data_IF_551764383046
#
_entry.id   IF_551764383046
#
_cell.length_a   1.000
_cell.length_b   1.000
_cell.length_c   1.000
_cell.angle_alpha   90.00
_cell.angle_beta   90.00
_cell.angle_gamma   90.00
#
_symmetry.space_group_name_H-M   'P 1'
#
loop_
_entity.id
_entity.type
_entity.pdbx_description
1 polymer ?
#
# COMPACT_ATOMS: atom_id res chain seq x y z
N UNK A 1 -46.83 4.37 -29.29
CA UNK A 1 -46.27 4.40 -27.15
C UNK A 1 -45.58 3.28 -26.68
N UNK A 2 -45.71 2.27 -27.22
CA UNK A 2 -44.74 1.03 -26.98
C UNK A 2 -43.39 1.06 -26.98
N UNK A 3 -43.06 2.05 -28.04
CA UNK A 3 -41.22 2.53 -28.29
C UNK A 3 -40.66 3.11 -27.61
N UNK A 4 -41.51 3.73 -27.09
CA UNK A 4 -41.41 4.82 -26.26
C UNK A 4 -40.69 4.47 -24.64
N UNK A 5 -41.40 3.29 -24.64
CA UNK A 5 -41.05 2.34 -22.70
C UNK A 5 -39.68 1.80 -23.20
N UNK A 6 -39.58 0.92 -24.91
CA UNK A 6 -38.43 0.31 -25.11
C UNK A 6 -37.05 1.61 -24.83
N UNK A 7 -37.35 2.86 -25.09
CA UNK A 7 -36.39 3.91 -25.38
C UNK A 7 -35.96 3.84 -23.98
N UNK A 8 -36.88 3.87 -23.04
CA UNK A 8 -36.54 4.26 -21.75
C UNK A 8 -35.95 3.37 -21.10
N UNK A 9 -35.79 2.27 -21.11
CA UNK A 9 -35.18 0.70 -20.69
C UNK A 9 -33.97 0.59 -21.19
N UNK A 10 -33.62 1.03 -22.30
CA UNK A 10 -32.53 1.14 -23.04
C UNK A 10 -31.39 2.00 -22.34
N UNK A 11 -32.15 3.26 -22.08
CA UNK A 11 -31.45 4.49 -21.84
C UNK A 11 -31.44 4.22 -19.85
N UNK A 12 -32.02 3.60 -19.06
CA UNK A 12 -31.79 3.10 -18.09
C UNK A 12 -30.24 1.80 -17.98
N UNK A 13 -30.62 0.90 -19.08
CA UNK A 13 -29.38 0.11 -19.12
C UNK A 13 -28.05 0.24 -19.37
N UNK A 14 -28.01 1.45 -20.12
CA UNK A 14 -26.18 2.40 -20.28
C UNK A 14 -26.32 3.41 -19.23
N UNK A 15 -26.93 3.70 -18.54
CA UNK A 15 -26.47 4.33 -16.82
C UNK A 15 -25.86 3.36 -16.27
N UNK A 16 -25.94 2.03 -15.84
CA UNK A 16 -26.17 1.15 -14.69
C UNK A 16 -24.22 0.34 -15.53
N UNK A 17 -23.93 0.75 -16.81
CA UNK A 17 -22.55 0.34 -17.17
C UNK A 17 -21.38 1.24 -17.01
N UNK A 18 -21.77 2.21 -15.47
CA UNK A 18 -20.26 2.60 -15.10
C UNK A 18 -19.11 1.67 -14.86
N UNK A 19 -18.22 2.25 -15.59
CA UNK A 19 -16.67 1.84 -15.33
C UNK A 19 -16.18 1.67 -13.70
N UNK A 20 -16.45 0.79 -13.10
CA UNK A 20 -15.91 0.25 -11.11
C UNK A 20 -14.49 0.78 -11.95
N UNK A 21 -13.42 1.89 -11.85
CA UNK A 21 -12.05 1.83 -11.96
C UNK A 21 -11.49 1.34 -10.97
N UNK A 22 -10.66 0.23 -10.79
CA UNK A 22 -10.05 -0.19 -9.86
C UNK A 22 -8.93 0.75 -9.19
N UNK A 23 -9.36 0.22 -7.69
CA UNK A 23 -8.00 1.80 -7.03
C UNK A 23 -7.12 1.17 -6.76
N UNK A 24 -5.82 1.23 -7.37
CA UNK A 24 -4.77 0.57 -7.55
C UNK A 24 -3.40 1.79 -7.37
N UNK A 25 -2.95 1.90 -6.48
CA UNK A 25 -1.82 2.73 -6.49
C UNK A 25 -0.28 2.27 -6.36
N UNK A 26 0.37 2.83 -7.15
CA UNK A 26 1.65 1.98 -7.70
C UNK A 26 2.50 3.36 -7.14
N UNK A 27 3.64 3.01 -6.54
CA UNK A 27 4.81 3.29 -6.19
C UNK A 27 6.13 2.68 -6.55
N UNK A 28 7.30 3.52 -6.62
CA UNK A 28 8.60 2.66 -7.03
C UNK A 28 9.51 3.14 -5.29
N UNK A 29 9.83 2.06 -4.56
CA UNK A 29 11.16 2.24 -3.55
C UNK A 29 12.48 2.38 -4.39
N UNK A 30 12.83 3.66 -3.49
CA UNK A 30 13.96 4.09 -4.40
C UNK A 30 15.27 3.46 -3.11
N UNK A 31 14.63 3.20 -2.22
CA UNK A 31 15.71 2.42 -1.08
C UNK A 31 15.63 1.95 0.04
N UNK A 32 16.09 1.47 0.83
CA UNK A 32 15.51 0.66 2.00
C UNK A 32 16.47 0.42 3.31
N UNK A 33 15.96 0.56 4.69
CA UNK A 33 16.78 0.14 5.37
C UNK A 33 15.83 -0.94 6.52
N UNK A 34 16.29 -1.85 7.20
CA UNK A 34 15.76 -2.74 8.17
C UNK A 34 16.74 -2.53 9.48
N UNK A 35 15.29 -2.85 10.61
CA UNK A 35 15.87 -3.22 12.02
C UNK A 35 15.36 -4.34 12.36
N UNK A 36 16.56 -4.91 12.96
CA UNK A 36 15.79 -6.46 13.63
C UNK A 36 15.85 -6.14 15.11
N UNK A 37 15.31 -7.06 16.00
CA UNK A 37 15.54 -7.30 17.05
C UNK A 37 17.37 -8.71 17.44
N UNK A 38 17.70 -8.28 18.28
CA UNK A 38 18.58 -9.02 18.91
C UNK A 38 18.33 -10.37 19.54
N UNK A 39 19.20 -11.50 19.93
CA UNK A 39 18.68 -12.97 20.61
C UNK A 39 18.24 -12.50 22.20
N UNK A 40 18.30 -11.35 23.04
CA UNK A 40 17.71 -10.80 23.94
C UNK A 40 16.62 -10.30 23.77
N UNK A 41 15.61 -9.81 22.50
CA UNK A 41 14.38 -9.45 22.29
C UNK A 41 14.77 -7.60 22.47
N UNK A 42 15.76 -7.18 22.28
CA UNK A 42 15.89 -5.80 21.68
C UNK A 42 16.07 -5.49 20.19
N UNK A 43 15.43 -3.95 20.15
CA UNK A 43 15.78 -3.67 18.54
C UNK A 43 17.13 -3.30 18.43
N UNK A 44 17.73 -3.68 17.24
CA UNK A 44 19.10 -3.24 16.94
C UNK A 44 19.52 -1.93 16.31
N UNK A 45 19.70 -1.33 15.83
CA UNK A 45 19.88 -0.35 15.10
C UNK A 45 19.45 -0.49 13.45
N UNK A 46 19.44 0.65 13.27
CA UNK A 46 19.13 0.77 11.25
C UNK A 46 19.73 0.38 10.57
N UNK A 47 19.97 -0.58 9.81
CA UNK A 47 20.93 -1.13 8.61
C UNK A 47 21.12 0.47 8.00
N UNK A 48 22.60 0.46 6.98
CA UNK A 48 22.64 1.68 6.27
C UNK A 48 21.76 1.53 5.24
N UNK A 49 21.35 2.29 4.67
CA UNK A 49 20.38 2.62 3.34
C UNK A 49 20.92 2.23 2.59
N UNK A 50 20.30 1.44 1.51
CA UNK A 50 20.40 0.76 0.51
C UNK A 50 19.51 1.29 -0.60
N UNK A 51 20.16 1.25 -1.72
CA UNK A 51 19.59 1.78 -3.24
C UNK A 51 19.09 0.54 -3.42
N UNK A 52 17.55 0.86 -3.78
CA UNK A 52 16.81 0.10 -4.71
C UNK A 52 16.23 0.11 -5.85
N UNK A 53 15.10 -0.35 -6.59
CA UNK A 53 14.39 0.24 -7.43
C UNK A 53 12.95 -1.02 -7.58
N UNK A 54 12.07 -1.24 -6.48
CA UNK A 54 11.38 -2.04 -6.76
C UNK A 54 9.72 -1.53 -6.52
N UNK A 55 9.15 -1.58 -7.35
CA UNK A 55 7.77 -1.46 -7.62
C UNK A 55 6.73 -2.10 -6.73
N UNK A 56 5.87 -1.28 -6.07
CA UNK A 56 5.22 -1.86 -5.05
C UNK A 56 3.75 -1.54 -5.35
N UNK A 57 2.23 -2.04 -5.11
CA UNK A 57 1.46 -1.87 -5.45
C UNK A 57 0.58 -1.82 -4.47
N UNK A 58 -0.79 -0.34 -3.80
CA UNK A 58 -1.20 -0.85 -3.25
C UNK A 58 -2.89 -1.11 -4.21
N UNK A 59 -3.41 -2.42 -3.99
CA UNK A 59 -4.40 -2.73 -4.51
C UNK A 59 -5.87 -3.06 -3.62
N UNK A 60 -6.35 -1.79 -3.13
CA UNK A 60 -7.78 -1.73 -2.56
C UNK A 60 -9.06 -2.25 -3.02
N UNK A 61 -8.99 -2.63 -4.08
CA UNK A 61 -10.01 -4.27 -4.34
C UNK A 61 -10.15 -4.74 -4.29
N UNK A 62 -8.72 -5.96 -4.50
CA UNK A 62 -8.36 -6.96 -3.81
C UNK A 62 -7.75 -7.15 -2.58
N UNK A 63 -8.01 -5.72 -2.21
CA UNK A 63 -7.23 -5.82 -0.47
C UNK A 63 -6.04 -6.63 -0.22
N UNK A 64 -5.25 -6.10 -1.23
CA UNK A 64 -3.64 -6.38 -1.20
C UNK A 64 -2.66 -5.70 -0.88
N UNK A 65 -1.41 -5.63 -0.78
CA UNK A 65 -0.10 -5.32 -1.01
C UNK A 65 0.72 -5.87 -1.65
N UNK A 66 1.64 -5.46 -2.95
CA UNK A 66 2.58 -6.09 -3.55
C UNK A 66 3.97 -5.73 -3.63
N UNK A 67 4.53 -6.25 -2.96
CA UNK A 67 6.03 -5.65 -3.17
C UNK A 67 7.07 -6.57 -4.37
N UNK A 68 7.24 -6.06 -5.38
CA UNK A 68 7.97 -6.79 -6.51
C UNK A 68 9.37 -6.80 -6.48
N UNK A 69 9.42 -7.52 -5.54
CA UNK A 69 11.01 -7.31 -5.23
C UNK A 69 11.86 -8.67 -6.14
N UNK A 70 12.70 -9.62 -5.64
CA UNK A 70 13.67 -10.47 -6.47
C UNK A 70 12.75 -11.45 -6.33
N UNK A 71 12.03 -11.77 -4.86
CA UNK A 71 10.82 -12.68 -4.56
C UNK A 71 9.46 -11.42 -4.37
N UNK A 72 8.58 -12.24 -4.96
CA UNK A 72 7.37 -11.23 -4.99
C UNK A 72 6.63 -11.29 -3.34
N UNK A 73 5.93 -10.32 -3.06
CA UNK A 73 5.43 -10.60 -1.46
C UNK A 73 4.60 -10.09 -1.43
N UNK A 74 3.46 -11.11 -1.37
CA UNK A 74 2.22 -10.59 -1.22
C UNK A 74 1.46 -10.75 1.00
N UNK A 75 1.01 -9.09 0.92
CA UNK A 75 0.12 -8.86 1.59
C UNK A 75 -1.31 -8.36 1.69
N UNK A 76 -1.54 -9.61 2.28
CA UNK A 76 -3.52 -9.51 2.35
C UNK A 76 -3.87 -8.29 3.55
N UNK A 77 -4.54 -7.34 3.11
CA UNK A 77 -5.05 -6.63 3.95
C UNK A 77 -6.48 -7.47 4.71
N UNK A 78 -6.37 -7.78 5.80
CA UNK A 78 -7.22 -7.81 6.81
C UNK A 78 -8.08 -6.98 7.22
N UNK A 79 -7.32 -5.59 7.79
CA UNK A 79 -7.98 -4.76 8.65
C UNK A 79 -7.63 -3.57 8.02
N UNK A 80 -8.30 -2.24 7.65
CA UNK A 80 -7.91 -0.86 6.99
C UNK A 80 -7.95 -0.56 8.23
N UNK A 81 -6.70 0.16 8.99
CA UNK A 81 -7.15 0.96 10.19
C UNK A 81 -7.04 2.17 10.29
N UNK A 82 -7.83 3.31 11.29
CA UNK A 82 -7.70 4.41 11.03
C UNK A 82 -6.64 5.19 10.52
N UNK A 83 -7.13 6.14 9.76
CA UNK A 83 -5.98 7.27 9.06
C UNK A 83 -5.11 8.21 10.40
N UNK A 84 -4.15 8.29 10.73
CA UNK A 84 -3.79 9.05 11.70
C UNK A 84 -3.12 10.42 10.58
N UNK A 85 -3.64 11.08 10.91
CA UNK A 85 -2.96 12.58 10.83
C UNK A 85 -2.76 13.58 11.95
N UNK A 86 -1.34 14.39 11.85
CA UNK A 86 -0.98 15.44 12.66
C UNK A 86 -0.56 16.39 11.90
N UNK A 87 0.19 17.57 12.41
CA UNK A 87 0.84 18.33 12.07
C UNK A 87 2.38 17.82 11.10
N UNK A 88 2.83 16.60 11.56
CA UNK A 88 3.98 15.91 11.21
C UNK A 88 4.14 14.91 10.03
N UNK A 89 3.00 13.99 10.29
CA UNK A 89 2.80 12.91 9.90
C UNK A 89 1.12 13.18 9.17
N UNK A 90 1.29 12.56 7.43
CA UNK A 90 0.25 11.55 7.49
C UNK A 90 0.15 10.19 7.28
N UNK A 91 -0.60 9.21 7.83
CA UNK A 91 -0.57 7.62 8.23
C UNK A 91 -1.24 7.59 7.73
N UNK A 92 -1.59 6.12 7.02
CA UNK A 92 -2.50 4.86 6.55
C UNK A 92 -1.87 3.40 6.61
N UNK A 93 -2.78 3.01 8.08
CA UNK A 93 -1.97 1.59 8.41
C UNK A 93 -2.46 0.50 8.10
N UNK A 94 -2.75 -0.33 8.11
CA UNK A 94 -3.04 -2.00 7.69
C UNK A 94 -2.67 -2.80 8.55
N UNK A 95 -3.42 -4.03 8.99
CA UNK A 95 -3.31 -4.80 9.44
C UNK A 95 -3.71 -6.08 8.11
N UNK A 96 -1.93 -6.46 8.28
CA UNK A 96 -2.30 -7.44 6.99
C UNK A 96 -1.37 -8.88 7.21
N UNK A 97 -1.94 -10.24 6.54
CA UNK A 97 -0.95 -11.28 6.37
C UNK A 97 -0.51 -11.63 5.50
N UNK A 98 0.43 -12.43 5.27
CA UNK A 98 1.26 -13.19 4.17
C UNK A 98 0.47 -14.62 4.30
N UNK A 99 1.33 -15.11 3.11
CA UNK A 99 0.08 -16.39 2.66
C UNK A 99 0.88 -17.34 3.66
N UNK A 100 1.75 -17.63 4.63
CA UNK A 100 2.06 -18.44 5.49
C UNK A 100 1.47 -18.15 6.90
N UNK A 101 0.38 -17.25 6.93
CA UNK A 101 0.03 -16.74 7.95
C UNK A 101 0.46 -16.09 9.05
N UNK A 102 1.33 -15.36 8.69
CA UNK A 102 2.55 -14.30 9.47
C UNK A 102 1.80 -12.91 9.20
N UNK A 103 1.28 -12.46 10.63
CA UNK A 103 0.68 -11.08 10.93
C UNK A 103 1.96 -10.16 10.40
N UNK A 104 1.42 -8.93 10.08
CA UNK A 104 2.08 -7.78 9.58
C UNK A 104 1.65 -6.30 9.70
N UNK A 105 2.04 -5.51 10.51
CA UNK A 105 1.71 -3.93 10.65
C UNK A 105 2.23 -3.45 9.36
N UNK A 106 1.30 -2.70 8.54
CA UNK A 106 1.97 -2.39 7.36
C UNK A 106 1.63 -0.64 7.13
N UNK A 107 2.28 0.17 7.38
CA UNK A 107 1.91 1.96 7.52
C UNK A 107 2.86 2.31 5.81
N UNK A 108 1.53 3.24 5.12
CA UNK A 108 2.25 4.10 4.11
C UNK A 108 2.00 5.37 4.96
N UNK A 109 3.05 6.01 4.72
CA UNK A 109 3.59 7.51 5.94
C UNK A 109 3.98 8.42 5.27
N UNK A 110 3.29 9.56 5.22
CA UNK A 110 3.92 11.28 4.47
C UNK A 110 4.05 12.00 5.57
N UNK A 111 5.78 12.13 5.34
CA UNK A 111 6.37 12.96 6.10
C UNK A 111 5.95 14.61 5.89
N UNK A 112 5.10 15.69 6.59
CA UNK A 112 4.51 16.62 6.06
C UNK A 112 5.58 17.79 5.82
N UNK A 113 6.80 17.67 7.28
CA UNK A 113 7.69 18.90 7.48
C UNK A 113 9.10 17.94 6.58
N UNK A 114 8.90 16.89 5.60
CA UNK A 114 10.26 16.74 5.11
C UNK A 114 9.93 16.64 3.80
N UNK A 115 9.77 17.30 3.28
CA UNK A 115 9.31 18.20 1.82
C UNK A 115 8.13 16.90 1.41
N UNK A 116 7.30 16.43 1.73
CA UNK A 116 6.21 15.05 1.83
C UNK A 116 6.79 14.17 1.55
N UNK A 117 8.14 13.67 1.98
CA UNK A 117 8.82 12.54 1.87
C UNK A 117 8.27 11.25 2.23
N UNK A 118 7.41 10.18 1.31
CA UNK A 118 6.87 9.08 1.19
C UNK A 118 7.44 7.79 2.01
N UNK A 119 7.25 7.21 2.91
CA UNK A 119 7.90 5.96 3.31
C UNK A 119 7.08 5.08 3.51
N UNK A 120 7.06 3.61 3.03
CA UNK A 120 6.55 2.57 3.74
C UNK A 120 7.14 1.72 4.86
N UNK A 121 6.29 1.49 5.87
CA UNK A 121 6.97 0.46 7.10
C UNK A 121 6.06 -0.62 7.06
N UNK A 122 7.22 -1.90 6.94
CA UNK A 122 6.57 -3.71 7.54
C UNK A 122 7.05 -4.13 8.51
N UNK A 123 6.18 -3.93 9.41
CA UNK A 123 6.33 -4.32 10.70
C UNK A 123 6.04 -5.40 11.00
N UNK A 124 7.17 -6.41 11.41
CA UNK A 124 6.81 -7.34 11.96
C UNK A 124 7.26 -8.21 13.64
N UNK A 125 7.05 -9.25 13.85
CA UNK A 125 7.32 -8.91 15.20
C UNK A 125 8.73 -8.82 15.46
N UNK A 126 9.94 -9.01 14.95
CA UNK A 126 11.24 -8.83 15.37
C UNK A 126 11.62 -8.65 13.75
N UNK A 127 11.11 -8.13 13.61
CA UNK A 127 11.62 -6.81 11.86
C UNK A 127 10.99 -5.63 11.52
N UNK A 128 12.03 -4.60 11.63
CA UNK A 128 10.97 -3.55 11.07
C UNK A 128 11.96 -3.67 9.35
N UNK A 129 11.38 -3.25 8.11
CA UNK A 129 11.98 -2.48 6.90
C UNK A 129 10.91 -1.39 6.70
N UNK A 130 11.54 -0.27 5.87
CA UNK A 130 11.45 0.94 5.58
C UNK A 130 11.86 0.84 4.64
N UNK A 131 10.92 1.43 3.34
CA UNK A 131 11.32 1.95 1.94
C UNK A 131 10.99 3.22 2.00
N UNK A 132 11.96 4.24 1.10
CA UNK A 132 11.39 5.57 0.92
C UNK A 132 10.66 4.98 -0.95
N UNK A 133 9.62 5.53 -0.73
CA UNK A 133 9.11 5.37 -1.48
C UNK A 133 8.39 6.85 -2.52
N UNK A 134 8.33 6.83 -3.87
CA UNK A 134 7.88 7.80 -4.99
C UNK A 134 6.81 7.04 -5.52
N UNK A 135 5.98 8.39 -5.80
CA UNK A 135 4.87 8.11 -6.88
C UNK A 135 5.30 7.14 -8.05
N UNK A 136 4.90 6.14 -8.91
CA UNK A 136 4.99 5.34 -9.95
C UNK A 136 5.00 6.50 -10.77
N UNK A 137 6.31 6.81 -11.85
CA UNK A 137 6.04 8.08 -13.01
C UNK A 137 5.19 7.38 -13.91
N UNK A 138 4.41 7.69 -14.71
CA UNK A 138 3.34 7.48 -15.73
C UNK A 138 2.76 6.84 -15.70
N UNK A 139 1.68 6.81 -16.40
CA UNK A 139 0.46 5.96 -16.57
C UNK A 139 0.73 4.56 -17.11
N UNK A 140 0.41 3.68 -16.66
CA UNK A 140 0.14 2.36 -16.94
C UNK A 140 -0.74 1.68 -17.72
#
# INVERSE_FOLDING_TARGET
MKNIKIIFLFLFLTISVQKIEAQVYKFVATGFSVMEKDEKDNWGKWSDYQPTNIVIALDLDKKRIVVYSKEIQFYNIEKFEEKIENDDDLIFPFSCIDIDGETFAISFITRKKQDYRKQLYINQKDVILVYNIVNFPGKL
#
